data_IF_973970860934
#
_entry.id   IF_973970860934
#
_cell.length_a   1.000
_cell.length_b   1.000
_cell.length_c   1.000
_cell.angle_alpha   90.00
_cell.angle_beta   90.00
_cell.angle_gamma   90.00
#
_symmetry.space_group_name_H-M   'P 1'
#
loop_
_entity.id
_entity.type
_entity.pdbx_description
1 polymer ?
#
# COMPACT_ATOMS: atom_id res chain seq x y z
N UNK A 1 -6.88 42.22 9.49
CA UNK A 1 -6.90 40.84 9.88
C UNK A 1 -5.97 39.85 9.08
N UNK A 2 -4.57 39.38 9.36
CA UNK A 2 -4.22 37.90 9.04
C UNK A 2 -4.80 36.70 9.04
N UNK A 3 -5.11 35.94 8.14
CA UNK A 3 -5.81 34.69 8.30
C UNK A 3 -3.93 33.88 8.21
N UNK A 4 -4.03 33.43 9.78
CA UNK A 4 -2.96 32.63 10.59
C UNK A 4 -3.31 30.98 10.33
N UNK A 5 -2.89 30.19 9.46
CA UNK A 5 -3.11 28.59 9.89
C UNK A 5 -2.06 27.75 9.48
N UNK A 6 -2.17 26.66 10.32
CA UNK A 6 -1.33 25.87 10.74
C UNK A 6 -1.88 24.39 11.20
N UNK A 7 -1.21 23.43 10.23
CA UNK A 7 -1.83 22.41 10.03
C UNK A 7 -1.59 21.09 11.41
N UNK A 8 -2.03 20.26 11.86
CA UNK A 8 -1.83 19.40 12.87
C UNK A 8 -2.18 17.69 12.86
N UNK A 9 -1.36 17.30 13.05
CA UNK A 9 -1.25 16.02 12.89
C UNK A 9 -1.77 15.56 11.43
N UNK A 10 -0.67 15.76 9.93
CA UNK A 10 -0.75 15.28 8.97
C UNK A 10 -1.00 13.83 9.06
N UNK A 11 -1.41 13.21 7.77
CA UNK A 11 -1.64 11.89 7.42
C UNK A 11 -0.56 11.69 6.33
N UNK A 12 0.17 11.18 6.25
CA UNK A 12 1.41 11.29 4.85
C UNK A 12 1.27 10.36 4.34
N UNK A 13 1.38 10.29 2.66
CA UNK A 13 1.81 9.19 1.68
C UNK A 13 2.83 8.94 1.39
N UNK A 14 3.80 7.97 1.21
CA UNK A 14 4.71 8.24 1.02
C UNK A 14 4.75 7.29 -1.07
N UNK A 15 5.42 7.23 -1.61
CA UNK A 15 5.83 6.73 -2.92
C UNK A 15 7.09 6.61 -3.50
N UNK A 16 7.56 5.81 -4.30
CA UNK A 16 8.98 5.77 -4.68
C UNK A 16 8.95 4.94 -6.44
N UNK A 17 9.66 5.56 -6.54
CA UNK A 17 9.56 4.92 -8.03
C UNK A 17 11.01 3.85 -8.64
N UNK A 18 10.44 3.04 -8.91
CA UNK A 18 11.91 2.30 -8.76
C UNK A 18 12.28 2.20 -10.43
N UNK A 19 13.65 2.95 -11.12
CA UNK A 19 14.42 2.83 -12.24
C UNK A 19 14.30 1.53 -12.58
N UNK A 20 14.61 0.53 -12.25
CA UNK A 20 15.52 -0.49 -12.84
C UNK A 20 14.37 -1.83 -12.17
N UNK A 21 13.24 -1.52 -12.44
CA UNK A 21 11.94 -2.23 -11.46
C UNK A 21 11.70 -3.63 -12.69
N UNK A 22 12.23 -3.51 -14.30
CA UNK A 22 11.47 -4.55 -15.03
C UNK A 22 12.50 -5.86 -14.84
N UNK A 23 13.73 -5.97 -14.23
CA UNK A 23 14.43 -7.16 -13.85
C UNK A 23 13.22 -7.59 -12.80
N UNK A 24 12.95 -7.19 -11.83
CA UNK A 24 12.29 -7.68 -10.29
C UNK A 24 11.00 -8.03 -10.77
N UNK A 25 10.07 -7.10 -11.90
CA UNK A 25 8.57 -7.59 -11.71
C UNK A 25 8.63 -9.02 -12.48
N UNK A 26 9.97 -9.11 -13.30
CA UNK A 26 9.86 -10.36 -14.56
C UNK A 26 9.67 -11.51 -13.54
N UNK A 27 11.02 -11.64 -12.49
CA UNK A 27 11.37 -12.49 -11.10
C UNK A 27 10.02 -12.79 -10.63
N UNK A 28 9.58 -11.63 -9.96
CA UNK A 28 8.11 -11.40 -9.08
C UNK A 28 7.11 -12.20 -9.63
N UNK A 29 6.88 -11.68 -10.82
CA UNK A 29 5.70 -12.02 -11.61
C UNK A 29 6.01 -13.69 -12.00
N UNK A 30 6.83 -14.04 -12.58
CA UNK A 30 7.26 -16.02 -12.21
C UNK A 30 6.79 -16.31 -11.07
N UNK A 31 7.21 -15.97 -9.81
CA UNK A 31 7.34 -16.58 -8.71
C UNK A 31 5.79 -16.54 -8.19
N UNK A 32 4.58 -15.48 -8.00
CA UNK A 32 3.60 -14.99 -8.19
C UNK A 32 2.44 -15.81 -9.20
N UNK A 33 2.63 -15.93 -10.63
CA UNK A 33 2.20 -16.93 -10.95
C UNK A 33 2.31 -18.42 -10.76
N UNK A 34 3.68 -18.86 -10.50
CA UNK A 34 4.18 -20.15 -9.77
C UNK A 34 2.86 -20.92 -8.40
N UNK A 35 3.13 -19.59 -7.58
CA UNK A 35 2.39 -19.64 -6.25
C UNK A 35 0.91 -20.05 -6.21
N UNK A 36 0.16 -19.36 -7.55
CA UNK A 36 -1.43 -19.05 -8.14
C UNK A 36 -1.12 -20.19 -9.02
N UNK A 37 -0.28 -21.22 -9.71
CA UNK A 37 -0.41 -22.35 -9.92
C UNK A 37 -0.43 -23.46 -9.01
N UNK A 38 0.22 -23.46 -7.74
CA UNK A 38 0.20 -24.17 -6.70
C UNK A 38 -0.77 -24.34 -5.90
N UNK A 39 -1.14 -23.13 -5.40
CA UNK A 39 -2.81 -22.85 -4.41
C UNK A 39 -3.50 -21.94 -5.41
N UNK A 40 -4.48 -22.77 -6.40
CA UNK A 40 -5.20 -21.75 -6.79
C UNK A 40 -6.41 -21.09 -6.09
N UNK A 41 -6.73 -21.65 -5.30
CA UNK A 41 -7.72 -21.21 -4.36
C UNK A 41 -7.21 -19.84 -3.56
N UNK A 42 -6.14 -20.17 -3.24
CA UNK A 42 -5.33 -18.84 -2.23
C UNK A 42 -6.16 -18.93 -1.08
N UNK A 43 -6.00 -17.59 -0.05
CA UNK A 43 -6.77 -16.85 0.96
C UNK A 43 -7.95 -16.05 0.69
N UNK A 44 -8.92 -16.33 1.44
CA UNK A 44 -9.99 -15.17 1.70
C UNK A 44 -10.37 -14.05 2.97
N UNK A 45 -9.39 -13.05 2.22
CA UNK A 45 -9.63 -11.92 3.23
C UNK A 45 -10.00 -10.44 3.49
N UNK A 46 -9.85 -9.87 2.53
CA UNK A 46 -10.82 -7.71 2.04
C UNK A 46 -10.88 -8.58 0.27
N UNK A 47 -10.08 -9.69 -0.41
CA UNK A 47 -10.56 -9.86 -1.65
C UNK A 47 -11.57 -10.24 -2.12
N UNK A 48 -12.16 -9.63 -3.51
CA UNK A 48 -13.39 -9.90 -3.97
C UNK A 48 -13.27 -10.00 -5.52
N UNK A 49 -13.01 -11.31 -5.85
CA UNK A 49 -13.15 -11.80 -7.37
C UNK A 49 -11.37 -11.97 -7.69
N UNK A 50 -10.70 -11.46 -6.76
CA UNK A 50 -9.40 -11.39 -6.88
C UNK A 50 -8.56 -12.52 -5.76
N UNK A 51 -7.33 -13.35 -6.87
CA UNK A 51 -6.62 -14.29 -5.98
C UNK A 51 -5.85 -13.44 -5.14
N UNK A 52 -5.83 -14.01 -3.72
CA UNK A 52 -4.81 -13.84 -2.66
C UNK A 52 -3.88 -14.99 -2.04
N UNK A 53 -2.22 -14.57 -2.32
CA UNK A 53 -1.58 -15.68 -1.88
C UNK A 53 -1.77 -16.23 -0.09
N UNK A 54 -1.07 -16.93 0.29
CA UNK A 54 -0.55 -16.82 1.95
C UNK A 54 -0.24 -15.97 2.36
N UNK A 55 0.34 -15.38 3.55
CA UNK A 55 0.93 -14.20 3.76
C UNK A 55 2.40 -14.85 4.47
N UNK A 56 3.16 -15.33 3.64
CA UNK A 56 4.66 -15.78 4.07
C UNK A 56 5.76 -15.23 3.00
N UNK A 57 5.33 -14.46 2.18
CA UNK A 57 6.44 -14.06 1.18
C UNK A 57 7.85 -13.41 1.88
N UNK A 58 7.87 -12.71 2.87
CA UNK A 58 8.54 -12.42 3.64
C UNK A 58 10.07 -13.52 4.45
N UNK A 59 9.25 -14.62 4.28
CA UNK A 59 10.43 -15.61 4.63
C UNK A 59 10.60 -16.34 3.50
N UNK A 60 9.98 -16.33 2.18
CA UNK A 60 10.87 -17.10 1.17
C UNK A 60 11.97 -16.32 0.05
N UNK A 61 12.88 -17.23 0.06
CA UNK A 61 13.94 -16.69 -0.66
C UNK A 61 14.03 -16.06 -1.99
N UNK A 62 12.55 -16.37 -2.59
CA UNK A 62 12.25 -15.70 -4.48
C UNK A 62 12.36 -14.49 -3.88
N UNK A 63 11.71 -14.42 -2.85
CA UNK A 63 11.14 -12.87 -2.57
C UNK A 63 12.19 -11.95 -1.60
N UNK A 64 13.64 -12.15 -1.50
CA UNK A 64 14.11 -11.58 -0.68
C UNK A 64 14.71 -10.36 -1.03
N UNK A 65 14.78 -10.39 -2.51
CA UNK A 65 15.68 -8.71 -3.43
C UNK A 65 14.17 -7.68 -2.95
N UNK A 66 12.63 -8.40 -3.33
CA UNK A 66 11.79 -7.54 -2.96
C UNK A 66 11.49 -7.18 -1.32
N UNK A 67 11.43 -7.86 -0.51
CA UNK A 67 11.83 -7.85 1.18
C UNK A 67 12.94 -6.76 1.54
N UNK A 68 14.12 -6.85 0.88
CA UNK A 68 15.50 -5.87 1.41
C UNK A 68 15.39 -4.64 0.81
N UNK A 69 14.35 -4.29 -0.69
CA UNK A 69 13.75 -3.43 -1.29
C UNK A 69 12.73 -2.55 -0.17
N UNK A 70 11.43 -3.02 0.03
CA UNK A 70 10.61 -2.44 0.78
C UNK A 70 11.09 -2.23 2.34
N UNK A 71 12.21 -2.63 3.17
CA UNK A 71 12.73 -2.65 4.04
C UNK A 71 13.51 -1.12 4.26
N UNK A 72 14.64 -1.40 2.83
CA UNK A 72 15.10 -0.34 2.72
C UNK A 72 14.26 1.05 2.03
N UNK A 73 12.93 0.84 1.74
CA UNK A 73 11.88 2.45 2.01
C UNK A 73 10.87 2.75 3.32
N UNK A 74 11.25 1.50 4.05
CA UNK A 74 10.11 1.56 5.41
C UNK A 74 11.54 2.32 6.46
N UNK A 75 13.06 1.75 6.27
CA UNK A 75 13.96 2.89 6.64
C UNK A 75 13.82 4.40 6.47
N UNK A 76 13.58 4.38 4.97
CA UNK A 76 14.05 5.67 4.68
C UNK A 76 12.66 6.77 5.23
N UNK A 77 11.69 6.14 4.99
CA UNK A 77 9.90 6.74 6.05
C UNK A 77 10.49 6.79 6.88
N UNK A 78 10.79 5.92 8.08
CA UNK A 78 10.93 5.89 9.58
C UNK A 78 12.36 7.15 10.01
N UNK A 79 13.25 7.31 8.99
CA UNK A 79 13.85 8.53 8.83
C UNK A 79 13.13 9.71 8.82
N UNK A 80 12.85 9.73 7.99
CA UNK A 80 12.13 11.21 7.73
C UNK A 80 11.05 11.93 8.74
N UNK A 81 10.15 11.06 9.35
CA UNK A 81 9.22 10.65 10.51
C UNK A 81 9.96 10.66 11.38
N UNK A 82 11.06 10.69 11.45
CA UNK A 82 12.64 10.70 12.89
C UNK A 82 12.00 9.99 14.37
N UNK A 83 11.74 8.53 13.37
CA UNK A 83 11.76 7.47 14.65
C UNK A 83 13.13 7.25 15.12
N UNK A 84 13.26 7.22 16.80
CA UNK A 84 14.24 6.77 17.26
C UNK A 84 14.09 5.31 17.13
N UNK A 85 15.22 4.84 16.04
CA UNK A 85 15.79 3.70 15.61
C UNK A 85 17.13 2.87 16.37
N UNK A 86 17.33 3.31 17.63
CA UNK A 86 18.20 2.79 18.75
C UNK A 86 17.00 1.85 19.63
N UNK A 87 15.88 2.68 19.66
CA UNK A 87 14.19 1.79 20.52
C UNK A 87 13.38 1.12 18.98
N UNK A 88 13.40 1.72 17.97
CA UNK A 88 12.13 1.01 17.00
C UNK A 88 13.50 0.09 16.34
N UNK A 89 12.96 -0.97 15.82
CA UNK A 89 13.28 -2.12 14.76
C UNK A 89 12.45 -2.46 13.87
N UNK A 90 12.44 -2.11 12.45
CA UNK A 90 11.69 -2.61 11.46
C UNK A 90 11.98 -3.78 11.05
N UNK A 91 11.11 -4.70 10.60
CA UNK A 91 10.96 -5.71 9.87
C UNK A 91 9.26 -5.75 9.57
N UNK A 92 9.98 -6.60 8.12
CA UNK A 92 8.68 -7.05 7.27
C UNK A 92 7.68 -7.88 8.18
N UNK A 93 6.62 -8.03 8.76
CA UNK A 93 6.15 -9.12 9.40
C UNK A 93 5.21 -9.58 8.37
N UNK A 94 4.16 -9.15 7.11
CA UNK A 94 3.61 -10.27 6.36
C UNK A 94 3.88 -9.50 5.14
N UNK A 95 3.51 -10.66 3.97
CA UNK A 95 4.15 -10.35 2.73
C UNK A 95 3.37 -11.02 1.74
N UNK A 96 2.86 -10.86 0.47
CA UNK A 96 1.81 -11.38 -0.24
C UNK A 96 1.02 -10.96 -1.36
N UNK A 97 1.04 -11.52 -2.23
CA UNK A 97 1.16 -11.07 -3.58
C UNK A 97 -0.98 -11.23 -3.93
N UNK A 98 -1.53 -10.44 -4.83
CA UNK A 98 -2.84 -10.39 -4.98
C UNK A 98 -2.37 -10.29 -6.95
N UNK A 99 -3.37 -10.87 -7.09
CA UNK A 99 -3.58 -10.75 -8.98
C UNK A 99 -5.34 -10.62 -8.90
N UNK A 100 -5.21 -9.69 -9.39
CA UNK A 100 -7.20 -9.05 -9.72
C UNK A 100 -7.39 -8.79 -11.68
N UNK A 101 -8.00 -9.56 -11.67
CA UNK A 101 -8.83 -9.25 -12.77
C UNK A 101 -10.01 -8.58 -13.02
N UNK A 102 -10.30 -8.33 -14.01
CA UNK A 102 -12.09 -7.16 -14.39
C UNK A 102 -12.80 -7.55 -13.14
N UNK A 103 -13.19 -6.63 -12.91
CA UNK A 103 -14.02 -6.35 -11.70
C UNK A 103 -13.59 -6.72 -10.48
N UNK A 104 -12.52 -7.50 -9.86
CA UNK A 104 -11.73 -7.27 -8.52
C UNK A 104 -11.67 -6.33 -7.51
N UNK A 105 -11.62 -6.58 -6.85
CA UNK A 105 -11.73 -4.89 -5.67
C UNK A 105 -10.83 -6.06 -4.37
N UNK A 106 -10.75 -5.02 -3.26
CA UNK A 106 -10.45 -5.21 -1.90
C UNK A 106 -11.73 -4.24 -1.08
N UNK A 107 -12.37 -4.89 -0.38
CA UNK A 107 -12.89 -4.21 0.68
C UNK A 107 -12.02 -3.26 1.27
N UNK A 108 -12.92 -2.27 2.08
CA UNK A 108 -12.15 -1.08 2.87
C UNK A 108 -11.62 -2.07 4.25
N UNK A 109 -10.08 -1.65 4.25
CA UNK A 109 -9.80 -2.43 5.73
C UNK A 109 -8.25 -1.47 6.24
N UNK A 110 -8.53 -2.26 7.56
CA UNK A 110 -6.77 -1.65 7.92
C UNK A 110 -5.84 -2.58 8.00
N UNK A 111 -4.59 -2.63 8.40
CA UNK A 111 -3.96 -3.47 9.11
C UNK A 111 -3.41 -3.90 10.36
N UNK A 112 -4.41 -4.82 11.29
CA UNK A 112 -3.76 -4.49 12.28
C UNK A 112 -2.48 -4.81 12.67
N UNK A 113 -1.53 -4.66 13.94
CA UNK A 113 -0.61 -4.83 14.07
C UNK A 113 0.54 -4.25 13.37
N UNK A 114 -0.10 -3.35 12.53
CA UNK A 114 1.19 -2.90 11.26
C UNK A 114 1.43 -1.30 11.41
N UNK A 115 2.47 -0.64 11.65
CA UNK A 115 2.80 0.65 11.51
C UNK A 115 2.88 1.26 10.35
N UNK A 116 3.13 0.45 9.29
CA UNK A 116 3.13 1.27 8.35
C UNK A 116 2.82 -0.12 7.64
N UNK A 117 1.90 0.00 6.15
CA UNK A 117 1.52 -0.61 5.32
C UNK A 117 1.64 -0.34 3.50
N UNK A 118 1.98 -1.14 2.60
CA UNK A 118 2.42 -0.73 1.05
C UNK A 118 2.36 -1.49 0.22
N UNK A 119 2.31 -1.23 -1.11
CA UNK A 119 1.72 -1.89 -1.97
C UNK A 119 2.65 -1.73 -3.09
N UNK A 120 3.24 -2.46 -4.01
CA UNK A 120 3.85 -2.73 -5.14
C UNK A 120 3.70 -3.39 -6.72
N UNK A 121 3.19 -2.85 -7.31
CA UNK A 121 2.58 -2.89 -8.98
C UNK A 121 3.47 -3.46 -9.35
N UNK A 122 3.60 -4.63 -9.13
CA UNK A 122 4.05 -5.45 -10.64
C UNK A 122 3.67 -5.99 -11.79
N UNK A 123 2.74 -5.51 -12.10
CA UNK A 123 1.90 -5.28 -13.33
C UNK A 123 0.69 -4.81 -13.29
N UNK A 124 0.68 -3.71 -13.89
CA UNK A 124 -0.83 -2.38 -13.99
C UNK A 124 -0.99 -2.33 -15.54
N UNK A 125 -1.92 -3.03 -15.77
CA UNK A 125 -2.36 -2.34 -17.38
C UNK A 125 -3.19 -1.05 -16.87
N UNK A 126 -3.02 -0.56 -18.39
CA UNK A 126 -3.84 1.03 -18.32
C UNK A 126 -5.40 0.72 -17.99
N UNK A 127 -5.68 1.64 -17.22
CA UNK A 127 -7.38 1.94 -17.30
C UNK A 127 -7.59 0.61 -15.68
N UNK A 128 -5.92 0.59 -15.05
CA UNK A 128 -6.53 -0.74 -14.59
C UNK A 128 -6.65 0.28 -12.96
N UNK A 129 -7.90 -0.49 -11.55
CA UNK A 129 -8.19 -0.08 -9.95
C UNK A 129 -6.80 0.66 -9.57
N UNK A 130 -7.77 1.75 -9.16
CA UNK A 130 -6.21 2.20 -8.42
C UNK A 130 -6.32 2.20 -6.73
N UNK A 131 -5.23 2.13 -5.98
CA UNK A 131 -5.54 2.02 -4.67
C UNK A 131 -6.13 3.43 -4.05
N UNK A 132 -6.75 3.41 -2.74
CA UNK A 132 -7.41 4.58 -2.41
C UNK A 132 -7.16 4.78 -0.08
N UNK A 133 -6.57 5.57 -0.08
CA UNK A 133 -7.09 6.19 1.37
C UNK A 133 -8.27 6.73 1.72
N UNK A 134 -8.58 6.83 2.96
CA UNK A 134 -9.95 7.03 3.27
C UNK A 134 -9.41 8.07 4.51
N UNK A 135 -9.88 9.53 4.79
CA UNK A 135 -9.62 10.06 5.77
C UNK A 135 -9.85 9.64 6.90
N UNK A 136 -8.77 9.18 7.86
CA UNK A 136 -8.85 8.49 9.65
C UNK A 136 -10.09 9.61 10.20
N UNK A 137 -10.23 10.60 9.64
CA UNK A 137 -11.26 11.57 10.93
C UNK A 137 -12.71 10.78 10.86
N UNK A 138 -13.54 10.44 11.40
CA UNK A 138 -13.84 9.57 11.63
C UNK A 138 -15.00 10.86 10.92
N UNK A 139 -15.25 11.81 11.86
CA UNK A 139 -15.89 13.16 11.50
C UNK A 139 -15.93 13.57 10.38
N UNK A 140 -15.12 13.90 9.41
CA UNK A 140 -14.98 13.96 8.31
C UNK A 140 -15.66 13.27 7.21
N UNK A 141 -16.89 12.45 7.86
CA UNK A 141 -17.21 11.43 6.73
C UNK A 141 -18.87 11.72 7.04
N UNK A 142 -19.22 12.78 8.41
CA UNK A 142 -20.65 12.91 9.11
C UNK A 142 -21.35 14.08 8.32
N UNK A 143 -20.57 15.04 8.40
CA UNK A 143 -21.34 16.32 7.28
C UNK A 143 -20.33 16.64 7.26
N UNK A 144 -20.56 17.05 5.51
CA UNK A 144 -19.47 18.12 4.90
C UNK A 144 -19.95 18.79 4.28
N UNK A 145 -19.86 20.53 4.17
CA UNK A 145 -20.77 21.24 3.63
C UNK A 145 -20.06 21.60 1.88
N UNK A 146 -20.98 21.93 1.13
CA UNK A 146 -20.48 21.70 -0.27
C UNK A 146 -19.51 22.52 -0.25
N UNK A 147 -17.98 22.50 -1.39
CA UNK A 147 -17.32 23.19 -1.56
C UNK A 147 -16.89 23.78 -2.77
N UNK A 148 -16.67 24.60 -2.77
CA UNK A 148 -16.50 25.16 -4.03
C UNK A 148 -15.33 24.59 -4.83
N UNK A 149 -14.33 24.18 -4.35
CA UNK A 149 -13.05 23.31 -4.91
C UNK A 149 -12.56 22.15 -3.94
N UNK A 150 -12.44 21.11 -4.57
CA UNK A 150 -11.62 19.82 -4.17
C UNK A 150 -10.20 20.44 -3.77
N UNK A 151 -9.97 19.90 -2.82
CA UNK A 151 -8.32 20.37 -1.81
C UNK A 151 -7.95 19.23 -1.15
N UNK A 152 -6.90 19.22 -0.71
CA UNK A 152 -5.94 18.64 0.33
C UNK A 152 -7.02 18.64 1.82
N UNK A 153 -7.85 19.80 1.98
CA UNK A 153 -8.71 20.27 3.07
C UNK A 153 -10.14 19.47 3.06
N UNK A 154 -10.19 18.95 2.00
CA UNK A 154 -12.25 18.79 1.79
C UNK A 154 -11.96 17.59 1.12
N UNK A 155 -11.25 16.40 0.84
CA UNK A 155 -11.18 15.38 0.58
C UNK A 155 -11.18 14.26 1.10
N UNK A 156 -12.16 13.90 1.45
CA UNK A 156 -12.81 12.45 1.68
C UNK A 156 -11.85 11.25 1.68
N UNK A 157 -11.10 11.07 0.19
CA UNK A 157 -10.59 9.74 -0.20
C UNK A 157 -9.80 10.92 -1.23
N UNK A 158 -8.30 10.17 -1.13
CA UNK A 158 -7.41 10.43 -2.49
C UNK A 158 -7.21 8.74 -3.11
N UNK A 159 -7.41 9.41 -4.45
CA UNK A 159 -6.52 7.63 -5.50
C UNK A 159 -5.64 7.89 -5.97
N UNK A 160 -4.52 6.85 -5.71
CA UNK A 160 -3.27 6.45 -6.96
C UNK A 160 -3.27 5.89 -7.46
N UNK A 161 -3.13 5.92 -8.78
CA UNK A 161 -3.39 4.82 -9.54
C UNK A 161 -1.69 4.86 -10.56
N UNK A 162 -1.40 3.55 -10.63
CA UNK A 162 0.21 3.20 -10.63
C UNK A 162 0.26 3.63 -12.31
#
# INVERSE_FOLDING_TARGET
MSNNRSDWFPTSVWHFDLENYKSLNQKLLKAIYAEKQRDGQGVFMSNAGGWHSVENFQVRPEFKDFVNLVSANALQVAQEINWDLQKVRLSVNSCWAMVNGKFASNYIHNHPNSILSGVYYVQAPENCGGLFFRDPRESAHIFLPPVAEISPWTLKKVTYKP
#
